data_IF_335463940432
#
_entry.id   IF_335463940432
#
_cell.length_a   1.000
_cell.length_b   1.000
_cell.length_c   1.000
_cell.angle_alpha   90.00
_cell.angle_beta   90.00
_cell.angle_gamma   90.00
#
_symmetry.space_group_name_H-M   'P 1'
#
loop_
_entity.id
_entity.type
_entity.pdbx_description
1 polymer ?
#
# COMPACT_ATOMS: atom_id res chain seq x y z
N UNK A 1 -13.95 -8.95 29.31
CA UNK A 1 -12.45 -8.32 30.08
C UNK A 1 -12.22 -7.88 28.07
N UNK A 2 -10.97 -7.14 28.53
CA UNK A 2 -10.91 -6.09 27.09
C UNK A 2 -9.34 -7.68 26.54
N UNK A 3 -9.94 -8.24 24.98
CA UNK A 3 -8.47 -9.49 24.79
C UNK A 3 -7.16 -8.28 24.07
N UNK A 4 -6.51 -7.70 24.15
CA UNK A 4 -5.64 -6.69 23.66
C UNK A 4 -5.24 -7.15 22.01
N UNK A 5 -5.50 -8.40 21.89
CA UNK A 5 -4.77 -9.47 20.43
C UNK A 5 -6.39 -9.24 19.23
N UNK A 6 -7.41 -9.13 20.19
CA UNK A 6 -8.54 -9.05 19.42
C UNK A 6 -9.48 -7.79 19.51
N UNK A 7 -9.11 -6.72 20.13
CA UNK A 7 -9.73 -5.55 20.45
C UNK A 7 -8.90 -4.44 20.16
N UNK A 8 -7.70 -4.68 19.30
CA UNK A 8 -6.81 -3.83 18.92
C UNK A 8 -6.81 -3.79 17.34
N UNK A 9 -7.94 -3.43 16.62
CA UNK A 9 -7.87 -3.18 15.00
C UNK A 9 -6.30 -2.83 14.48
N UNK A 10 -6.17 -3.37 13.16
CA UNK A 10 -5.11 -3.11 12.89
C UNK A 10 -5.06 -1.66 11.77
N UNK A 11 -4.34 -0.89 12.62
CA UNK A 11 -4.37 0.48 12.20
C UNK A 11 -3.53 0.58 11.01
N UNK A 12 -4.89 1.10 9.90
CA UNK A 12 -4.04 0.85 8.51
C UNK A 12 -3.35 2.16 7.84
N UNK A 13 -3.50 3.01 8.77
CA UNK A 13 -2.55 3.87 7.85
C UNK A 13 -0.84 3.82 8.58
N UNK A 14 -0.99 3.13 9.63
CA UNK A 14 0.86 2.69 9.89
C UNK A 14 1.29 1.64 9.32
N UNK A 15 -0.29 0.66 9.50
CA UNK A 15 0.11 -0.42 8.97
C UNK A 15 0.53 -0.42 7.26
N UNK A 16 -0.13 -0.08 6.37
CA UNK A 16 0.09 -0.03 4.72
C UNK A 16 0.44 1.05 4.26
N UNK A 17 0.11 2.90 4.94
CA UNK A 17 0.86 3.93 3.93
C UNK A 17 2.48 3.94 4.39
N UNK A 18 1.97 4.59 5.98
CA UNK A 18 3.39 4.81 6.44
C UNK A 18 4.05 3.52 6.82
N UNK A 19 3.58 2.31 6.48
CA UNK A 19 4.42 0.71 6.76
C UNK A 19 5.06 0.20 5.22
N UNK A 20 3.79 -0.49 4.58
CA UNK A 20 4.43 -1.12 3.84
C UNK A 20 4.47 -0.43 2.12
N UNK A 21 3.79 0.84 2.08
CA UNK A 21 4.13 1.35 1.41
C UNK A 21 5.30 2.13 1.18
N UNK A 22 5.88 3.09 2.53
CA UNK A 22 6.32 4.08 2.75
C UNK A 22 8.17 2.94 2.77
N UNK A 23 8.05 1.23 3.16
CA UNK A 23 9.35 0.53 2.88
C UNK A 23 9.64 0.46 1.43
N UNK A 24 8.45 -0.04 0.10
CA UNK A 24 8.77 0.06 -0.91
C UNK A 24 8.96 1.35 -1.66
N UNK A 25 8.32 2.12 -1.05
CA UNK A 25 8.92 3.35 -2.20
C UNK A 25 10.00 4.00 -1.42
N UNK A 26 10.67 3.34 -0.32
CA UNK A 26 12.31 4.13 0.32
C UNK A 26 12.73 2.44 -0.65
N UNK A 27 12.67 0.92 -0.91
CA UNK A 27 13.75 0.32 -1.29
C UNK A 27 14.04 0.80 -3.01
N UNK A 28 12.25 1.06 -3.87
CA UNK A 28 12.48 1.52 -5.05
C UNK A 28 13.05 2.77 -5.58
N UNK A 29 13.07 3.80 -4.08
CA UNK A 29 14.12 4.90 -4.90
C UNK A 29 15.63 4.71 -4.87
N UNK A 30 16.02 3.94 -3.55
CA UNK A 30 16.90 4.21 -2.82
C UNK A 30 18.28 3.12 -3.56
N UNK A 31 17.24 1.97 -3.48
CA UNK A 31 18.05 0.58 -4.18
C UNK A 31 17.52 0.44 -5.59
N UNK A 32 16.56 0.23 -6.05
CA UNK A 32 16.40 -0.24 -7.34
C UNK A 32 16.50 0.65 -8.19
N UNK A 33 16.02 2.25 -8.25
CA UNK A 33 16.45 3.27 -9.02
C UNK A 33 17.74 3.90 -8.49
N UNK A 34 18.41 3.34 -7.74
CA UNK A 34 20.03 3.79 -7.38
C UNK A 34 20.69 5.15 -8.06
N UNK A 35 20.70 4.94 -9.76
CA UNK A 35 21.69 5.67 -10.63
C UNK A 35 21.28 6.95 -10.84
N UNK A 36 21.64 7.56 -11.51
CA UNK A 36 20.95 9.50 -11.34
C UNK A 36 20.42 8.89 -12.96
N UNK A 37 20.23 7.81 -13.91
CA UNK A 37 19.64 7.86 -14.73
C UNK A 37 18.30 7.16 -14.62
N UNK A 38 17.95 6.04 -14.03
CA UNK A 38 16.72 6.04 -13.01
C UNK A 38 16.19 6.59 -12.36
N UNK A 39 17.20 7.24 -11.75
CA UNK A 39 16.23 8.09 -10.39
C UNK A 39 15.92 9.56 -11.20
N UNK A 40 16.40 10.36 -12.15
CA UNK A 40 15.89 10.81 -13.63
C UNK A 40 14.42 10.62 -13.80
N UNK A 41 14.55 9.45 -14.55
CA UNK A 41 13.40 9.06 -15.29
C UNK A 41 12.23 8.87 -14.40
N UNK A 42 12.26 8.37 -13.07
CA UNK A 42 11.22 8.36 -11.79
C UNK A 42 10.64 9.68 -11.82
N UNK A 43 11.92 10.68 -11.54
CA UNK A 43 10.94 11.89 -11.22
C UNK A 43 10.12 12.81 -12.61
N UNK A 44 10.92 12.40 -13.49
CA UNK A 44 10.13 12.65 -14.98
C UNK A 44 8.33 11.70 -15.19
N UNK A 45 8.78 10.57 -14.81
CA UNK A 45 7.84 9.65 -14.93
C UNK A 45 5.83 10.45 -13.72
N UNK A 46 6.84 11.05 -12.39
CA UNK A 46 6.33 11.49 -11.69
C UNK A 46 4.88 12.85 -11.95
N UNK A 47 6.61 13.69 -12.25
CA UNK A 47 5.70 15.11 -12.96
C UNK A 47 4.34 14.88 -13.90
N UNK A 48 4.80 13.47 -14.48
CA UNK A 48 4.30 13.94 -15.93
C UNK A 48 2.78 13.08 -15.44
N UNK A 49 2.69 12.49 -14.54
CA UNK A 49 1.76 11.31 -13.84
C UNK A 49 0.42 12.20 -14.01
N UNK A 50 -1.07 12.33 -14.48
CA UNK A 50 -1.91 12.20 -14.87
C UNK A 50 -2.56 12.44 -13.60
N UNK A 51 -2.72 13.70 -12.52
CA UNK A 51 -3.82 13.34 -11.74
C UNK A 51 -4.91 13.74 -11.79
N UNK A 52 -5.50 14.12 -12.86
CA UNK A 52 -6.82 14.29 -13.08
C UNK A 52 -8.12 13.80 -12.48
N UNK A 53 -8.00 12.66 -12.81
CA UNK A 53 -9.15 11.58 -12.09
C UNK A 53 -8.70 11.46 -10.85
N UNK A 54 -8.06 11.67 -10.19
CA UNK A 54 -7.83 10.99 -8.83
C UNK A 54 -8.02 12.17 -7.82
N UNK A 55 -7.86 13.24 -8.10
CA UNK A 55 -8.66 14.21 -7.18
C UNK A 55 -7.47 14.61 -6.01
N UNK A 56 -6.16 14.71 -6.68
CA UNK A 56 -5.38 15.00 -5.89
C UNK A 56 -4.19 16.31 -6.44
N UNK A 57 -3.58 16.78 -6.01
CA UNK A 57 -2.56 17.73 -6.34
C UNK A 57 -1.32 17.04 -7.33
N UNK A 58 -1.01 17.65 -8.32
CA UNK A 58 0.05 17.17 -9.30
C UNK A 58 0.99 16.90 -8.16
N UNK A 59 2.07 15.31 -8.60
CA UNK A 59 3.13 14.83 -7.77
C UNK A 59 4.16 15.85 -7.88
N UNK A 60 5.29 16.07 -6.77
CA UNK A 60 6.47 16.76 -7.21
C UNK A 60 7.89 15.52 -7.25
N UNK A 61 7.62 14.98 -8.20
CA UNK A 61 8.48 13.68 -8.30
C UNK A 61 10.51 14.37 -7.76
N UNK A 62 10.53 15.68 -7.60
CA UNK A 62 11.38 15.73 -6.78
C UNK A 62 11.56 15.77 -5.29
N UNK A 63 10.42 15.93 -5.08
CA UNK A 63 10.23 16.20 -3.50
C UNK A 63 9.71 14.79 -3.15
N UNK A 64 8.76 13.41 -3.59
CA UNK A 64 8.36 12.38 -3.52
C UNK A 64 9.91 11.12 -3.34
N UNK A 65 10.83 11.38 -4.22
CA UNK A 65 11.93 10.82 -4.40
C UNK A 65 12.91 11.71 -3.62
N UNK A 66 13.32 12.55 -3.55
CA UNK A 66 14.16 13.52 -2.44
C UNK A 66 14.11 12.59 -1.04
N UNK A 67 12.86 12.93 -0.61
CA UNK A 67 12.20 12.89 0.57
C UNK A 67 11.58 11.28 1.32
N UNK A 68 11.97 10.82 0.29
CA UNK A 68 11.38 9.09 0.21
C UNK A 68 10.79 8.16 1.32
N UNK A 69 12.08 8.64 2.33
CA UNK A 69 11.98 8.05 4.29
C UNK A 69 11.53 9.23 4.83
N UNK A 70 10.60 10.13 4.19
CA UNK A 70 10.10 11.12 5.85
C UNK A 70 8.88 11.46 5.03
N UNK A 71 8.10 11.51 3.97
CA UNK A 71 6.75 11.97 3.41
C UNK A 71 5.81 11.24 4.59
N UNK A 72 4.33 11.84 4.45
CA UNK A 72 3.47 11.67 4.96
C UNK A 72 2.65 10.44 4.59
N UNK A 73 1.20 10.54 5.26
CA UNK A 73 0.49 9.49 4.94
C UNK A 73 -0.49 9.83 3.52
N UNK A 74 -0.46 11.28 3.03
CA UNK A 74 -1.33 11.96 2.03
C UNK A 74 -0.11 11.31 0.74
N UNK A 75 1.30 11.53 1.07
CA UNK A 75 2.02 11.44 -0.06
C UNK A 75 2.09 9.92 -0.34
N UNK A 76 2.33 9.08 0.44
CA UNK A 76 2.30 7.55 0.06
C UNK A 76 0.78 7.03 -0.33
N UNK A 77 -0.32 7.80 0.17
CA UNK A 77 -1.41 7.44 -0.89
C UNK A 77 -1.53 7.92 -2.45
N UNK A 78 -0.75 8.78 -3.04
CA UNK A 78 -0.75 9.46 -3.84
C UNK A 78 0.54 8.01 -4.55
N UNK A 79 1.77 8.09 -3.75
CA UNK A 79 2.64 7.17 -4.67
C UNK A 79 1.99 5.52 -4.57
N UNK A 80 1.49 4.92 -3.96
CA UNK A 80 -0.06 3.76 -3.55
C UNK A 80 -0.56 3.39 -5.00
N UNK A 81 -1.04 4.90 -5.75
CA UNK A 81 -2.07 5.23 -6.64
C UNK A 81 -1.11 4.77 -7.99
N UNK A 82 -0.32 5.92 -7.97
CA UNK A 82 1.04 5.85 -9.19
C UNK A 82 2.03 4.97 -9.44
N UNK A 83 2.18 4.18 -8.71
CA UNK A 83 3.17 3.17 -8.37
C UNK A 83 3.46 2.45 -9.64
N UNK A 84 2.37 1.76 -9.64
CA UNK A 84 2.39 1.11 -10.90
C UNK A 84 3.10 1.42 -12.33
N UNK A 85 2.61 2.59 -12.22
CA UNK A 85 2.66 3.59 -13.70
C UNK A 85 4.31 4.02 -14.28
N UNK A 86 4.56 4.76 -12.57
CA UNK A 86 5.86 5.21 -12.92
C UNK A 86 6.96 4.40 -12.61
N UNK A 87 6.70 3.10 -12.06
CA UNK A 87 8.17 2.09 -11.73
C UNK A 87 7.86 1.27 -12.61
N UNK A 88 7.21 0.72 -14.01
CA UNK A 88 7.31 -0.07 -14.80
C UNK A 88 8.79 -0.11 -15.68
N UNK A 89 9.66 -1.04 -15.69
CA UNK A 89 10.51 -1.21 -16.40
C UNK A 89 12.22 -0.20 -15.34
N UNK A 90 11.96 0.10 -14.46
CA UNK A 90 12.80 0.87 -13.43
C UNK A 90 13.03 -0.19 -12.14
N UNK A 91 12.38 -0.89 -11.70
CA UNK A 91 12.68 -2.09 -10.83
C UNK A 91 12.84 -3.38 -11.31
N UNK A 92 13.31 -4.20 -10.70
CA UNK A 92 13.14 -5.45 -11.45
C UNK A 92 11.25 -5.88 -11.11
N UNK A 93 11.55 -6.87 -12.04
CA UNK A 93 10.20 -7.92 -11.92
C UNK A 93 9.19 -8.12 -10.78
N UNK A 94 10.14 -8.38 -9.91
CA UNK A 94 9.72 -9.34 -8.83
C UNK A 94 9.06 -8.12 -7.68
N UNK A 95 10.10 -7.07 -7.54
CA UNK A 95 9.22 -5.91 -7.05
C UNK A 95 8.36 -5.43 -7.55
N UNK A 96 8.26 -4.93 -9.22
CA UNK A 96 7.02 -4.26 -9.39
C UNK A 96 5.71 -5.79 -9.55
N UNK A 97 5.81 -6.54 -9.70
CA UNK A 97 4.53 -7.25 -9.01
C UNK A 97 3.99 -7.10 -7.68
N UNK A 98 4.73 -7.04 -6.83
CA UNK A 98 4.64 -6.71 -5.48
C UNK A 98 3.98 -5.10 -5.67
N UNK A 99 4.52 -4.30 -6.15
CA UNK A 99 3.88 -3.03 -6.20
C UNK A 99 2.54 -2.72 -6.76
N UNK A 100 2.83 -3.35 -8.42
CA UNK A 100 0.87 -4.13 -8.50
C UNK A 100 -0.03 -4.47 -7.42
N UNK A 101 0.30 -5.59 -6.98
CA UNK A 101 -0.54 -6.13 -5.88
C UNK A 101 -0.73 -5.13 -4.29
N UNK A 102 0.24 -4.58 -4.34
CA UNK A 102 -0.47 -3.68 -2.99
C UNK A 102 -1.28 -2.67 -3.71
N UNK A 103 -0.93 -1.99 -4.60
CA UNK A 103 -1.64 -0.94 -5.30
C UNK A 103 -3.12 -1.57 -5.55
N UNK A 104 -3.42 -2.68 -6.00
CA UNK A 104 -4.41 -3.26 -6.14
C UNK A 104 -5.09 -3.99 -4.60
N UNK A 105 -4.30 -4.08 -3.76
CA UNK A 105 -5.32 -4.03 -2.35
C UNK A 105 -5.52 -2.43 -1.69
N UNK A 106 -4.89 -1.68 -1.80
CA UNK A 106 -5.07 -0.11 -0.77
C UNK A 106 -6.68 0.15 -1.23
N UNK A 107 -6.89 0.14 -2.79
CA UNK A 107 -8.39 0.93 -2.73
C UNK A 107 -9.56 -0.13 -1.92
N UNK A 108 -8.91 -1.81 -1.99
CA UNK A 108 -10.19 -2.59 -0.96
C UNK A 108 -10.04 -1.95 -0.30
N UNK A 109 -8.84 -1.50 0.96
CA UNK A 109 -9.00 -1.48 2.65
C UNK A 109 -9.51 0.19 3.08
N UNK A 110 -9.21 0.62 2.08
CA UNK A 110 -9.66 2.17 1.85
C UNK A 110 -11.57 2.51 1.54
N UNK A 111 -12.02 1.59 1.47
CA UNK A 111 -13.23 1.24 1.54
C UNK A 111 -14.51 2.35 2.23
N UNK A 112 -14.70 3.68 2.30
CA UNK A 112 -15.54 4.50 2.91
C UNK A 112 -16.75 3.79 3.82
N UNK A 113 -17.86 2.62 3.05
CA UNK A 113 -18.89 1.96 3.76
C UNK A 113 -18.69 1.18 3.32
N UNK A 114 -19.04 0.13 4.15
CA UNK A 114 -20.31 -1.42 3.55
C UNK A 114 -21.47 -1.23 3.96
N UNK A 115 -22.57 -1.32 3.29
CA UNK A 115 -23.90 -0.96 2.97
C UNK A 115 -24.64 -2.65 3.72
N UNK A 116 -23.87 -3.42 3.56
CA UNK A 116 -24.66 -4.75 4.36
C UNK A 116 -23.28 -5.99 4.81
N UNK A 117 -23.04 -5.70 6.44
CA UNK A 117 -21.68 -6.69 6.32
C UNK A 117 -21.69 -8.12 6.41
N UNK A 118 -23.22 -8.72 6.40
CA UNK A 118 -23.49 -10.09 5.68
C UNK A 118 -23.35 -10.45 4.46
N UNK A 119 -23.56 -9.13 4.01
CA UNK A 119 -23.31 -9.63 2.19
C UNK A 119 -21.75 -9.18 2.15
N UNK A 120 -20.81 -8.47 2.35
CA UNK A 120 -19.32 -8.52 2.65
C UNK A 120 -19.10 -9.61 2.77
N UNK A 121 -19.17 -10.43 4.28
CA UNK A 121 -18.79 -11.57 4.13
C UNK A 121 -18.82 -12.50 3.38
N UNK A 122 -20.45 -12.59 3.21
CA UNK A 122 -20.99 -14.04 1.99
C UNK A 122 -20.79 -13.35 0.50
N UNK A 123 -20.44 -12.63 0.28
CA UNK A 123 -20.18 -11.70 -1.30
C UNK A 123 -18.59 -12.28 -1.34
N UNK A 124 -18.54 -11.39 -2.59
CA UNK A 124 -17.01 -11.60 -3.04
C UNK A 124 -16.01 -10.63 -2.46
N UNK A 125 -16.28 -9.73 -1.98
CA UNK A 125 -15.73 -8.33 -1.35
C UNK A 125 -14.55 -9.13 -0.30
N UNK A 126 -15.07 -9.26 1.09
CA UNK A 126 -14.10 -10.17 1.64
C UNK A 126 -13.45 -11.43 1.53
N UNK A 127 -13.38 -12.31 0.78
CA UNK A 127 -12.75 -13.31 -0.23
C UNK A 127 -12.14 -12.63 -1.13
N UNK A 128 -12.22 -11.43 -1.80
CA UNK A 128 -11.56 -10.41 -2.37
C UNK A 128 -10.22 -10.05 -1.73
N UNK A 129 -10.61 -9.10 -0.55
CA UNK A 129 -9.95 -8.94 -0.08
C UNK A 129 -8.75 -9.45 0.77
N UNK A 130 -8.96 -10.36 0.76
CA UNK A 130 -7.83 -11.84 1.41
C UNK A 130 -7.43 -12.51 0.64
N UNK A 131 -8.05 -12.72 -0.72
CA UNK A 131 -7.16 -12.76 -1.96
C UNK A 131 -6.03 -12.16 -2.49
N UNK A 132 -6.28 -10.49 -2.37
CA UNK A 132 -5.23 -9.63 -2.78
C UNK A 132 -4.22 -9.58 -1.63
N UNK A 133 -4.50 -9.59 0.02
CA UNK A 133 -3.57 -9.79 0.94
C UNK A 133 -3.10 -10.73 0.53
N UNK A 134 -3.37 -12.08 0.36
CA UNK A 134 -2.50 -13.27 -0.28
C UNK A 134 -1.77 -13.12 -1.31
N UNK A 135 -1.95 -12.54 -2.37
CA UNK A 135 -1.24 -11.95 -3.76
C UNK A 135 -0.06 -10.73 -3.61
N UNK A 136 -0.53 -9.70 -2.52
CA UNK A 136 0.64 -8.72 -1.61
C UNK A 136 1.57 -9.74 -0.96
N UNK A 137 1.24 -10.45 -0.46
CA UNK A 137 2.48 -11.28 0.36
C UNK A 137 3.15 -12.82 -0.20
N UNK A 138 2.45 -13.03 -1.22
CA UNK A 138 3.07 -13.64 -2.35
C UNK A 138 4.03 -13.31 -3.23
N UNK A 139 3.89 -11.97 -3.94
CA UNK A 139 4.58 -11.50 -4.31
C UNK A 139 5.66 -10.69 -3.99
N UNK A 140 5.59 -10.06 -2.43
CA UNK A 140 6.24 -9.61 -1.57
C UNK A 140 8.01 -10.89 -1.24
N UNK A 141 6.95 -12.39 -0.96
CA UNK A 141 7.95 -13.65 -0.71
C UNK A 141 9.23 -13.77 -2.18
N UNK A 142 8.18 -13.77 -3.44
CA UNK A 142 8.87 -13.68 -4.01
C UNK A 142 9.99 -12.60 -4.47
N UNK A 143 9.70 -11.48 -4.41
CA UNK A 143 11.02 -9.94 -4.40
C UNK A 143 11.93 -10.49 -3.57
N UNK A 144 11.48 -10.42 -2.04
CA UNK A 144 12.56 -10.99 -1.00
C UNK A 144 11.43 -11.14 0.63
N UNK A 145 11.79 -12.66 0.94
CA UNK A 145 11.44 -12.60 2.11
C UNK A 145 11.80 -11.85 3.16
N UNK A 146 12.85 -10.84 3.37
CA UNK A 146 13.10 -10.60 4.17
C UNK A 146 12.30 -9.20 4.56
N UNK A 147 11.62 -8.85 3.78
CA UNK A 147 10.30 -8.27 3.74
C UNK A 147 9.25 -8.32 5.42
N UNK A 148 9.24 -10.19 5.38
CA UNK A 148 8.59 -10.14 6.61
C UNK A 148 8.77 -10.35 8.29
N UNK A 149 10.40 -9.67 8.38
CA UNK A 149 10.53 -9.06 9.38
C UNK A 149 10.14 -7.83 9.73
N UNK A 150 9.48 -7.59 9.10
CA UNK A 150 8.63 -6.05 9.64
C UNK A 150 7.33 -6.55 10.08
N UNK A 151 6.53 -6.47 11.38
CA UNK A 151 5.38 -6.86 11.54
C UNK A 151 4.42 -6.78 10.85
N UNK A 152 4.53 -5.50 10.27
CA UNK A 152 3.15 -4.92 9.33
C UNK A 152 2.16 -5.89 8.27
N UNK A 153 3.24 -6.77 8.13
CA UNK A 153 2.91 -7.71 7.15
C UNK A 153 2.11 -9.10 7.79
N UNK A 154 2.37 -9.04 8.57
CA UNK A 154 1.67 -10.30 10.00
C UNK A 154 0.61 -9.43 10.34
N UNK A 155 0.36 -8.22 10.42
CA UNK A 155 -0.84 -7.35 11.45
C UNK A 155 -1.59 -7.59 10.23
N UNK A 156 -1.17 -7.27 8.51
CA UNK A 156 -2.48 -7.36 7.56
C UNK A 156 -3.43 -8.38 6.95
N UNK A 157 -2.77 -9.69 7.86
CA UNK A 157 -3.80 -10.59 7.96
C UNK A 157 -4.90 -10.72 8.69
N UNK A 158 -5.26 -10.22 9.57
CA UNK A 158 -6.17 -9.75 10.87
C UNK A 158 -7.20 -8.61 10.23
N UNK A 159 -6.85 -8.03 9.33
CA UNK A 159 -7.45 -7.37 8.81
C UNK A 159 -9.43 -7.55 8.48
N UNK A 160 -9.13 -8.71 7.32
CA UNK A 160 -10.35 -9.14 7.63
C UNK A 160 -11.49 -9.51 8.33
N UNK A 161 -10.87 -10.61 9.75
CA UNK A 161 -11.68 -9.92 10.85
C UNK A 161 -11.59 -9.22 11.94
N UNK A 162 -10.80 -8.00 11.48
CA UNK A 162 -10.96 -6.81 12.08
C UNK A 162 -12.31 -5.84 11.31
N UNK A 163 -11.92 -6.20 9.76
CA UNK A 163 -13.14 -5.25 9.24
C UNK A 163 -14.79 -5.82 9.42
N UNK A 164 -14.70 -7.16 9.81
CA UNK A 164 -15.80 -7.90 9.81
C UNK A 164 -16.19 -7.65 11.24
N UNK A 165 -15.62 -7.22 12.21
CA UNK A 165 -16.21 -6.70 13.68
C UNK A 165 -16.14 -5.32 14.04
N UNK A 166 -15.66 -4.44 13.39
CA UNK A 166 -15.23 -2.98 13.87
C UNK A 166 -15.80 -2.27 12.67
N UNK A 167 -16.20 -2.85 11.27
CA UNK A 167 -16.63 -2.27 9.87
C UNK A 167 -15.97 -1.72 9.26
N UNK A 168 -15.58 -1.17 7.93
CA UNK A 168 -14.74 -0.24 7.26
C UNK A 168 -13.43 0.00 7.54
N UNK A 169 -12.37 -0.40 7.40
CA UNK A 169 -10.93 -0.17 7.61
C UNK A 169 -10.84 0.81 7.90
N UNK A 170 -11.24 2.45 6.99
CA UNK A 170 -10.87 3.48 7.72
C UNK A 170 -11.54 4.11 8.94
N UNK A 171 -12.39 3.96 9.20
CA UNK A 171 -13.21 4.21 10.53
C UNK A 171 -11.79 4.29 11.65
N UNK A 172 -10.77 3.06 12.06
CA UNK A 172 -10.25 2.60 13.09
C UNK A 172 -8.56 2.81 12.07
N UNK A 173 -8.56 3.74 11.17
CA UNK A 173 -7.24 4.67 10.48
C UNK A 173 -6.80 5.96 11.74
N UNK A 174 -6.51 5.67 12.37
CA UNK A 174 -5.90 6.85 13.06
C UNK A 174 -5.12 7.47 13.12
N UNK A 175 -4.53 8.47 13.04
CA UNK A 175 -3.40 9.40 13.19
C UNK A 175 -2.67 9.97 14.62
#
# INVERSE_FOLDING_TARGET
GLDPNCDTPVEVLHVILLGIVKYFWRDAVKNQCNTPAKRKDLIARLDAFDTSALGISRLRGETLVTYAGSLVGRDFRAIAQAGPFVLRGLVTDECYDAWVALSLLVPLVWQPVIDNMDDYILTLEQPRLTRSINNLLAATARWTPRWFNKPKFHLLVHLPDHIRRFGPAIIFATE
#
